data_IF_437121908163
#
_entry.id   IF_437121908163
#
_cell.length_a   1.000
_cell.length_b   1.000
_cell.length_c   1.000
_cell.angle_alpha   90.00
_cell.angle_beta   90.00
_cell.angle_gamma   90.00
#
_symmetry.space_group_name_H-M   'P 1'
#
loop_
_entity.id
_entity.type
_entity.pdbx_description
1 polymer ?
#
# COMPACT_ATOMS: atom_id res chain seq x y z
N UNK A 1 67.95 7.62 -8.63
CA UNK A 1 67.10 9.10 -8.73
C UNK A 1 65.94 9.27 -9.77
N UNK A 2 64.79 9.22 -8.77
CA UNK A 2 63.85 9.82 -9.72
C UNK A 2 62.94 10.04 -8.46
N UNK A 3 62.17 11.58 -8.19
CA UNK A 3 62.10 11.57 -7.23
C UNK A 3 60.42 11.72 -8.24
N UNK A 4 59.25 11.10 -7.13
CA UNK A 4 57.82 10.98 -7.50
C UNK A 4 57.27 11.97 -6.91
N UNK A 5 56.99 13.36 -7.57
CA UNK A 5 56.51 14.24 -6.83
C UNK A 5 55.03 14.67 -6.32
N UNK A 6 54.41 14.79 -4.77
CA UNK A 6 53.49 15.14 -4.53
C UNK A 6 52.93 16.71 -5.13
N UNK A 7 51.99 16.83 -5.57
CA UNK A 7 50.85 17.94 -5.56
C UNK A 7 49.41 17.98 -5.73
N UNK A 8 48.91 18.00 -4.64
CA UNK A 8 47.74 19.12 -4.60
C UNK A 8 46.31 19.16 -5.72
N UNK A 9 45.24 18.53 -5.63
CA UNK A 9 43.87 19.61 -5.23
C UNK A 9 43.72 20.10 -6.80
N UNK A 10 42.53 19.71 -6.94
CA UNK A 10 41.80 20.47 -7.34
C UNK A 10 40.15 20.15 -7.36
N UNK A 11 39.04 20.70 -6.64
CA UNK A 11 37.89 21.05 -6.01
C UNK A 11 37.16 21.37 -7.24
N UNK A 12 36.59 20.50 -8.36
CA UNK A 12 34.92 21.01 -8.70
C UNK A 12 33.98 20.68 -7.97
N UNK A 13 33.24 21.94 -7.82
CA UNK A 13 32.17 22.30 -7.18
C UNK A 13 30.88 21.11 -7.53
N UNK A 14 30.02 20.69 -6.71
CA UNK A 14 28.98 20.19 -6.74
C UNK A 14 27.86 21.14 -7.38
N UNK A 15 27.11 20.32 -8.41
CA UNK A 15 25.93 21.50 -9.13
C UNK A 15 24.95 20.72 -8.57
N UNK A 16 24.11 21.92 -8.68
CA UNK A 16 22.97 22.75 -7.36
C UNK A 16 21.92 21.72 -7.61
N UNK A 17 21.63 21.62 -6.41
CA UNK A 17 20.36 21.17 -5.67
C UNK A 17 19.30 22.29 -6.62
N UNK A 18 18.61 21.67 -7.09
CA UNK A 18 17.53 22.90 -7.54
C UNK A 18 15.88 21.49 -6.99
N UNK A 19 15.69 21.44 -5.76
CA UNK A 19 14.33 20.67 -5.56
C UNK A 19 13.99 22.62 -4.40
N UNK A 20 13.71 23.18 -4.96
CA UNK A 20 12.89 23.94 -4.34
C UNK A 20 11.78 23.70 -3.29
N UNK A 21 11.33 24.07 -1.89
CA UNK A 21 10.65 24.05 -1.07
C UNK A 21 10.05 25.58 -1.00
N UNK A 22 8.98 25.80 -1.37
CA UNK A 22 8.05 26.05 -0.67
C UNK A 22 6.42 25.90 -0.95
N UNK A 23 5.84 24.92 -0.25
CA UNK A 23 4.59 25.28 1.28
C UNK A 23 3.04 25.93 0.28
N UNK A 24 2.51 25.06 0.60
CA UNK A 24 0.85 25.46 0.60
C UNK A 24 -0.20 25.80 -0.38
N UNK A 25 -1.19 24.87 -0.62
CA UNK A 25 -2.25 25.00 0.24
C UNK A 25 -3.17 23.99 0.27
N UNK A 26 -4.51 24.05 0.98
CA UNK A 26 -5.37 23.12 0.93
C UNK A 26 -6.59 23.64 -0.50
N UNK A 27 -7.46 22.47 -0.26
CA UNK A 27 -8.42 22.81 -1.50
C UNK A 27 -8.60 22.66 -2.73
N UNK A 28 -9.77 21.61 -2.84
CA UNK A 28 -9.91 21.20 -4.16
C UNK A 28 -10.02 19.81 -5.06
N UNK A 29 -10.63 19.43 -5.27
CA UNK A 29 -11.12 17.91 -6.03
C UNK A 29 -10.26 18.20 -7.16
N UNK A 30 -9.70 17.41 -7.57
CA UNK A 30 -9.54 17.40 -8.80
C UNK A 30 -9.55 15.29 -9.02
N UNK A 31 -9.96 15.12 -9.89
CA UNK A 31 -10.35 13.44 -10.19
C UNK A 31 -9.23 13.36 -11.27
N UNK A 32 -7.77 13.39 -11.24
CA UNK A 32 -6.63 12.45 -11.74
C UNK A 32 -6.88 11.47 -10.75
N UNK A 33 -7.15 10.76 -11.84
CA UNK A 33 -6.42 9.26 -11.62
C UNK A 33 -4.69 9.40 -11.48
N UNK A 34 -4.29 9.84 -10.35
CA UNK A 34 -2.92 9.78 -9.65
C UNK A 34 -2.17 8.31 -9.49
N UNK A 35 -2.55 7.42 -10.94
CA UNK A 35 -1.76 6.06 -10.82
C UNK A 35 -0.37 6.43 -11.29
N UNK A 36 0.39 5.73 -9.91
CA UNK A 36 1.68 5.20 -10.33
C UNK A 36 2.67 6.39 -10.09
N UNK A 37 2.63 6.92 -8.43
CA UNK A 37 4.10 7.10 -7.60
C UNK A 37 4.02 6.47 -6.89
N UNK A 38 4.10 4.78 -6.59
CA UNK A 38 5.28 4.02 -5.80
C UNK A 38 5.43 3.02 -6.55
N UNK A 39 5.43 2.54 -8.06
CA UNK A 39 5.95 1.64 -8.82
C UNK A 39 7.00 0.75 -8.95
N UNK A 40 8.19 1.68 -8.27
CA UNK A 40 9.68 1.07 -8.24
C UNK A 40 10.09 0.30 -7.42
N UNK A 41 9.44 0.51 -6.45
CA UNK A 41 9.97 -0.41 -4.81
C UNK A 41 9.02 -0.83 -3.98
N UNK A 42 7.35 -1.50 -4.85
CA UNK A 42 6.51 -1.63 -3.77
C UNK A 42 6.06 -3.13 -4.28
N UNK A 43 5.90 -3.89 -3.41
CA UNK A 43 4.64 -4.60 -3.49
C UNK A 43 3.41 -4.84 -3.73
N UNK A 44 2.95 -5.21 -4.84
CA UNK A 44 1.53 -4.83 -5.06
C UNK A 44 0.11 -5.79 -5.16
N UNK A 45 -0.53 -5.42 -3.82
CA UNK A 45 -1.49 -6.91 -4.26
C UNK A 45 -3.11 -6.16 -4.57
N UNK A 46 -3.83 -6.83 -5.32
CA UNK A 46 -5.08 -6.83 -6.01
C UNK A 46 -6.28 -7.52 -5.57
N UNK A 47 -7.32 -7.04 -5.76
CA UNK A 47 -8.45 -8.25 -5.47
C UNK A 47 -9.91 -7.17 -5.58
N UNK A 48 -10.85 -8.02 -5.78
CA UNK A 48 -12.42 -7.46 -5.67
C UNK A 48 -12.90 -8.20 -4.84
N UNK A 49 -13.10 -7.57 -3.21
CA UNK A 49 -14.07 -8.25 -2.30
C UNK A 49 -15.02 -7.84 -2.08
N UNK A 50 -16.38 -9.05 -1.96
CA UNK A 50 -17.94 -8.81 -1.75
C UNK A 50 -18.16 -7.47 -0.81
N UNK A 51 -19.13 -7.08 -1.24
CA UNK A 51 -19.91 -5.68 -0.41
C UNK A 51 -21.19 -5.95 -0.64
N UNK A 52 -22.18 -5.39 0.23
CA UNK A 52 -23.19 -5.49 0.28
C UNK A 52 -23.91 -4.73 -0.61
N UNK A 53 -23.78 -3.97 -0.72
CA UNK A 53 -24.36 -2.88 -1.53
C UNK A 53 -24.36 -2.55 -2.77
N UNK A 54 -22.82 -2.89 -3.38
CA UNK A 54 -22.20 -2.57 -4.74
C UNK A 54 -21.89 -4.03 -4.55
N UNK A 55 -21.54 -3.64 -6.27
CA UNK A 55 -20.32 -5.28 -6.89
C UNK A 55 -19.39 -5.87 -6.20
N UNK A 56 -18.68 -4.67 -5.35
CA UNK A 56 -16.91 -5.47 -4.25
C UNK A 56 -16.57 -4.18 -4.10
N UNK A 57 -15.70 -4.33 -3.39
CA UNK A 57 -14.62 -3.54 -3.45
C UNK A 57 -13.36 -3.78 -4.30
N UNK A 58 -12.71 -3.02 -5.37
CA UNK A 58 -11.71 -3.34 -5.58
C UNK A 58 -10.17 -2.87 -4.41
N UNK A 59 -10.07 -3.35 -4.35
CA UNK A 59 -8.79 -2.90 -3.34
C UNK A 59 -7.35 -3.49 -4.53
N UNK A 60 -6.04 -1.87 -4.07
CA UNK A 60 -5.08 -2.27 -4.58
C UNK A 60 -4.28 -1.81 -2.93
N UNK A 61 -3.33 -2.94 -2.74
CA UNK A 61 -2.68 -2.46 -1.85
C UNK A 61 -1.04 -2.16 -1.82
N UNK A 62 -0.91 -1.40 -1.66
CA UNK A 62 0.70 -0.91 -2.22
C UNK A 62 1.71 -0.78 -1.30
N UNK A 63 2.48 -1.82 -1.19
CA UNK A 63 3.51 -1.70 0.12
C UNK A 63 4.86 -1.78 0.36
N UNK A 64 5.58 -0.50 0.64
CA UNK A 64 7.33 -0.36 0.25
C UNK A 64 8.23 -1.64 0.34
N UNK A 65 9.20 -1.82 -0.31
CA UNK A 65 9.85 -2.80 0.07
C UNK A 65 11.10 -2.40 0.84
N UNK A 66 10.81 -1.46 1.60
CA UNK A 66 11.85 -0.67 2.39
C UNK A 66 11.68 -1.07 3.88
N UNK A 67 12.16 -0.64 5.03
CA UNK A 67 12.09 -0.73 6.18
C UNK A 67 10.54 -0.38 7.05
N UNK A 68 10.25 0.38 6.20
CA UNK A 68 9.57 1.99 6.83
C UNK A 68 8.31 1.82 6.95
N UNK A 69 7.68 0.47 6.60
CA UNK A 69 6.29 -0.37 6.74
C UNK A 69 4.87 0.97 5.92
N UNK A 70 5.76 1.47 4.58
CA UNK A 70 4.95 2.61 3.72
C UNK A 70 3.84 2.21 3.45
N UNK A 71 2.61 2.20 3.09
CA UNK A 71 1.67 2.02 2.38
C UNK A 71 0.92 2.64 1.16
N UNK A 72 0.25 2.47 0.43
CA UNK A 72 -0.93 3.41 -0.52
C UNK A 72 -1.87 2.31 -0.75
N UNK A 73 -2.72 2.83 -0.06
CA UNK A 73 -3.87 1.78 -0.46
C UNK A 73 -5.05 2.83 -1.28
N UNK A 74 -5.47 2.00 -1.92
CA UNK A 74 -6.67 2.38 -3.11
C UNK A 74 -7.78 1.20 -2.89
N UNK A 75 -9.28 2.44 -2.60
CA UNK A 75 -10.18 1.54 -1.83
C UNK A 75 -11.66 1.77 -3.56
N UNK A 76 -11.74 0.91 -4.81
CA UNK A 76 -12.63 1.42 -5.48
C UNK A 76 -14.23 0.80 -5.10
N UNK A 77 -15.00 1.66 -4.91
CA UNK A 77 -16.53 1.05 -4.45
C UNK A 77 -16.92 0.56 -6.31
N UNK A 78 -17.22 -0.39 -6.34
CA UNK A 78 -17.49 -0.91 -7.99
C UNK A 78 -18.97 -0.45 -8.06
N UNK A 79 -19.86 -0.48 -9.02
CA UNK A 79 -21.15 -0.52 -9.01
C UNK A 79 -21.63 -2.02 -10.27
N UNK A 80 -20.50 -1.88 -11.09
CA UNK A 80 -20.81 -3.02 -11.97
C UNK A 80 -19.23 -3.81 -11.99
N UNK A 81 -19.01 -5.02 -12.27
CA UNK A 81 -18.22 -5.45 -12.91
C UNK A 81 -16.95 -4.47 -13.90
N UNK A 82 -17.56 -3.58 -14.47
CA UNK A 82 -17.09 -2.61 -14.93
C UNK A 82 -17.05 -0.92 -15.20
N UNK A 83 -18.07 -0.45 -14.23
CA UNK A 83 -18.41 0.87 -13.45
C UNK A 83 -17.79 1.28 -12.05
N UNK A 84 -16.97 2.29 -11.44
CA UNK A 84 -16.56 2.17 -10.40
C UNK A 84 -17.49 3.34 -9.85
N UNK A 85 -18.02 3.37 -8.79
CA UNK A 85 -18.90 4.84 -8.20
C UNK A 85 -18.51 5.28 -7.69
N UNK A 86 -17.25 5.17 -6.34
CA UNK A 86 -16.00 6.34 -5.11
C UNK A 86 -15.09 5.16 -5.38
N UNK A 87 -13.99 6.41 -5.53
CA UNK A 87 -12.64 5.73 -5.00
C UNK A 87 -11.86 6.56 -3.67
N UNK A 88 -11.69 6.17 -2.86
CA UNK A 88 -10.96 6.17 -1.73
C UNK A 88 -9.25 5.91 -1.81
N UNK A 89 -8.49 6.89 -1.47
CA UNK A 89 -6.98 6.69 -1.54
C UNK A 89 -6.21 7.01 0.19
N UNK A 90 -5.74 5.75 0.06
CA UNK A 90 -4.68 6.24 2.11
C UNK A 90 -3.49 6.04 1.72
N UNK A 91 -2.90 6.14 2.85
CA UNK A 91 -1.33 6.47 2.80
C UNK A 91 -1.35 6.69 3.89
N UNK A 92 0.19 5.50 4.85
CA UNK A 92 0.89 5.32 5.84
C UNK A 92 1.34 5.24 6.26
N UNK A 93 1.45 4.12 7.52
CA UNK A 93 2.52 2.82 7.62
C UNK A 93 1.35 1.99 8.30
N UNK A 94 1.74 0.94 7.97
CA UNK A 94 0.99 -0.46 8.50
C UNK A 94 1.67 -1.14 9.68
N UNK A 95 0.58 -1.57 10.61
CA UNK A 95 1.25 -2.82 11.43
C UNK A 95 1.32 -3.97 11.63
N UNK A 96 2.53 -4.18 11.41
CA UNK A 96 2.62 -5.78 11.81
C UNK A 96 2.09 -6.73 13.08
N UNK A 97 1.20 -7.26 12.83
CA UNK A 97 0.43 -8.08 14.01
C UNK A 97 0.27 -9.21 14.13
N UNK A 98 1.05 -10.03 15.04
CA UNK A 98 0.93 -11.46 15.46
C UNK A 98 0.25 -12.16 16.75
N UNK A 99 -0.86 -12.87 16.20
CA UNK A 99 -2.02 -13.32 16.70
C UNK A 99 -2.16 -14.65 17.01
N UNK A 100 -2.46 -15.09 18.09
CA UNK A 100 -2.98 -16.59 17.48
C UNK A 100 -4.36 -16.36 17.60
N UNK A 101 -5.16 -17.13 16.57
CA UNK A 101 -6.53 -16.98 16.11
C UNK A 101 -6.62 -18.56 16.14
N UNK A 102 -8.24 -19.23 17.07
CA UNK A 102 -8.13 -20.51 16.98
C UNK A 102 -7.15 -21.82 16.51
N UNK A 103 -5.77 -21.79 17.72
CA UNK A 103 -5.27 -22.30 17.87
C UNK A 103 -4.04 -22.20 17.20
N UNK A 104 -4.25 -21.26 15.99
CA UNK A 104 -3.03 -21.17 14.49
C UNK A 104 -2.63 -19.16 15.37
N UNK A 105 -0.96 -19.70 14.91
CA UNK A 105 -0.23 -18.32 14.66
C UNK A 105 -0.48 -17.78 13.69
N UNK A 106 -0.54 -16.56 13.23
CA UNK A 106 -1.02 -15.75 11.93
C UNK A 106 -0.21 -14.22 12.55
N UNK A 107 0.16 -14.07 10.83
CA UNK A 107 0.59 -12.67 11.31
C UNK A 107 -0.31 -11.79 10.30
N UNK A 108 -0.22 -10.59 10.72
CA UNK A 108 -1.57 -9.48 9.90
C UNK A 108 -0.84 -8.17 9.80
N UNK A 109 -1.26 -7.59 8.76
CA UNK A 109 -1.24 -6.07 8.06
C UNK A 109 -2.17 -5.34 8.44
N UNK A 110 -1.76 -4.47 9.71
CA UNK A 110 -3.12 -3.29 10.14
C UNK A 110 -3.23 -2.47 9.58
N UNK A 111 -4.04 -1.89 8.81
CA UNK A 111 -4.14 -0.54 8.05
C UNK A 111 -5.04 1.15 8.81
N UNK A 112 -4.79 1.76 9.19
CA UNK A 112 -6.07 2.64 9.38
C UNK A 112 -6.80 3.39 8.06
N UNK A 113 -7.24 2.78 7.36
CA UNK A 113 -8.43 3.49 6.54
C UNK A 113 -8.92 4.65 6.38
N UNK A 114 -8.74 5.96 6.80
CA UNK A 114 -9.68 6.73 7.72
C UNK A 114 -9.73 6.71 9.09
N UNK A 115 -10.71 7.82 9.76
CA UNK A 115 -10.67 7.83 10.77
C UNK A 115 -11.35 6.68 11.11
N UNK A 116 -11.03 6.41 12.63
CA UNK A 116 -11.07 5.43 13.32
C UNK A 116 -11.74 3.97 12.94
N UNK A 117 -11.26 3.74 11.31
CA UNK A 117 -10.99 2.48 10.55
C UNK A 117 -10.06 1.71 10.69
N UNK A 118 -10.28 0.20 11.00
CA UNK A 118 -9.10 -0.42 10.74
C UNK A 118 -9.59 -1.72 10.13
N UNK A 119 -8.42 -1.48 9.06
CA UNK A 119 -8.69 -2.65 8.12
C UNK A 119 -7.63 -4.04 8.23
N UNK A 120 -7.52 -4.90 8.03
CA UNK A 120 -7.11 -6.41 8.34
C UNK A 120 -6.66 -7.12 7.50
N UNK A 121 -5.60 -7.53 7.03
CA UNK A 121 -5.58 -8.71 6.11
C UNK A 121 -4.39 -9.78 6.83
N UNK A 122 -4.94 -10.45 6.55
CA UNK A 122 -3.94 -11.56 7.47
C UNK A 122 -2.69 -12.32 6.10
N UNK A 123 -1.94 -12.26 6.59
CA UNK A 123 -0.55 -12.76 5.30
C UNK A 123 -0.53 -14.33 5.08
N UNK A 124 -1.12 -14.86 4.11
CA UNK A 124 -1.95 -16.27 4.01
C UNK A 124 -0.37 -16.95 3.22
N UNK A 125 0.43 -15.91 2.74
CA UNK A 125 1.60 -16.14 2.16
C UNK A 125 2.29 -14.86 1.13
N UNK A 126 3.26 -15.08 0.78
CA UNK A 126 4.28 -14.04 0.39
C UNK A 126 3.69 -13.11 -1.01
N UNK A 127 2.87 -14.08 -1.86
CA UNK A 127 1.82 -13.67 -2.73
C UNK A 127 0.29 -13.49 -2.48
N UNK A 128 -0.47 -13.84 -1.31
CA UNK A 128 -1.80 -13.42 -1.05
C UNK A 128 -1.91 -12.90 0.25
N UNK A 129 -2.43 -12.03 0.49
CA UNK A 129 -3.32 -10.98 1.58
C UNK A 129 -4.85 -11.57 1.69
N UNK A 130 -4.99 -11.92 2.73
CA UNK A 130 -6.78 -12.06 2.91
C UNK A 130 -7.37 -11.06 3.82
N UNK A 131 -8.40 -10.24 3.42
CA UNK A 131 -9.33 -9.67 4.03
C UNK A 131 -9.64 -10.20 5.28
N UNK A 132 -9.65 -9.56 6.39
CA UNK A 132 -9.88 -10.38 7.90
C UNK A 132 -11.10 -9.36 8.56
N UNK A 133 -11.66 -10.03 9.50
CA UNK A 133 -12.27 -9.14 9.89
C UNK A 133 -11.83 -8.22 11.57
N UNK A 134 -12.81 -7.38 12.16
CA UNK A 134 -11.50 -6.93 13.51
C UNK A 134 -11.31 -7.41 14.15
N UNK A 135 -11.45 -9.06 14.68
CA UNK A 135 -11.15 -9.49 15.49
C UNK A 135 -10.00 -10.65 15.08
N UNK A 136 -9.63 -10.51 13.46
CA UNK A 136 -8.57 -11.25 12.69
C UNK A 136 -9.18 -12.68 11.95
N UNK A 137 -10.39 -12.66 12.27
CA UNK A 137 -11.10 -13.92 11.68
C UNK A 137 -10.92 -13.99 10.48
N UNK A 138 -10.74 -15.49 10.11
CA UNK A 138 -11.16 -15.17 8.39
C UNK A 138 -12.79 -15.71 8.09
N UNK A 139 -13.00 -14.82 6.59
CA UNK A 139 -14.37 -15.05 6.35
C UNK A 139 -14.81 -16.51 6.42
N UNK A 140 -16.22 -16.77 7.01
CA UNK A 140 -16.68 -17.76 6.76
C UNK A 140 -16.37 -18.69 5.40
N UNK A 141 -16.54 -18.13 4.44
CA UNK A 141 -16.82 -18.44 2.97
C UNK A 141 -15.45 -17.76 2.33
N UNK A 142 -14.76 -18.49 1.57
CA UNK A 142 -13.48 -17.82 0.56
C UNK A 142 -13.80 -18.86 -0.72
N UNK A 143 -14.25 -18.37 -1.14
CA UNK A 143 -14.51 -19.06 -2.64
C UNK A 143 -14.67 -17.84 -4.05
N UNK A 144 -14.84 -18.81 -5.04
CA UNK A 144 -15.04 -17.64 -6.55
C UNK A 144 -15.56 -16.46 -6.23
N UNK A 145 -16.77 -16.50 -5.80
CA UNK A 145 -17.52 -15.53 -6.18
C UNK A 145 -17.66 -15.08 -4.72
N UNK A 146 -17.25 -15.47 -3.59
CA UNK A 146 -16.75 -14.66 -2.35
C UNK A 146 -15.42 -14.81 -1.93
N UNK A 147 -15.34 -13.94 -3.06
CA UNK A 147 -13.41 -13.93 -2.31
C UNK A 147 -12.75 -12.78 -1.91
N UNK A 148 -11.66 -13.09 -0.51
CA UNK A 148 -11.76 -11.31 0.37
C UNK A 148 -9.61 -11.77 -0.01
N UNK A 149 -9.11 -12.96 -1.03
CA UNK A 149 -8.28 -12.42 -1.37
C UNK A 149 -7.40 -11.52 -2.11
N UNK A 150 -6.48 -10.84 -1.71
CA UNK A 150 -5.71 -10.22 -2.54
C UNK A 150 -4.01 -10.99 -3.35
N UNK A 151 -4.32 -10.38 -4.85
CA UNK A 151 -3.12 -11.68 -5.28
C UNK A 151 -1.72 -10.68 -5.40
N UNK A 152 -0.97 -10.78 -5.52
CA UNK A 152 0.48 -9.81 -5.79
C UNK A 152 0.32 -10.07 -7.25
N UNK A 153 0.95 -8.50 -7.60
CA UNK A 153 0.84 -8.09 -9.18
C UNK A 153 2.67 -8.28 -9.78
#
# INVERSE_FOLDING_TARGET
>A
MKKIMFLVAACAAMVACNNGKTTANNEGADSAVQDSAAAGDSAVYEGLTPAADVAGIKYRVALAKDSSNGFSVSESYMKSASETDTVYNYTGKYQVVEKDVKGKKNTYYQFELGKDNKTNFLVVNDSTLRLVNSDFEEPAVNTKDMNYDLKLK
#
